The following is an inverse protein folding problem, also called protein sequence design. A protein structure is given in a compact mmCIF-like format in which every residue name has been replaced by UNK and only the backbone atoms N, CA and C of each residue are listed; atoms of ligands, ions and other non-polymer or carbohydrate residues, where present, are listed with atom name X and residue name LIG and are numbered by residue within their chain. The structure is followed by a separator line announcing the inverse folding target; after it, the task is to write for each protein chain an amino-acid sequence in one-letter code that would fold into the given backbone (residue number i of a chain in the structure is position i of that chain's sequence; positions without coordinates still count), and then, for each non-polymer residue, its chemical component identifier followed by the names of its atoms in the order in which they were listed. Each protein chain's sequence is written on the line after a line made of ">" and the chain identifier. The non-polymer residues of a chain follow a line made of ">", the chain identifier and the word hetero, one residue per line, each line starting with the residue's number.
data_IF_494219324893
#
_entry.id   IF_494219324893
#
_cell.length_a   1.000
_cell.length_b   1.000
_cell.length_c   1.000
_cell.angle_alpha   90.00
_cell.angle_beta   90.00
_cell.angle_gamma   90.00
#
_symmetry.space_group_name_H-M   'P 1'
#
loop_
_entity.id
_entity.type
_entity.pdbx_description
1 polymer ?
#
# COMPACT_ATOMS: atom_id res chain seq x y z
N UNK A 1 -13.28 -2.45 9.33
CA UNK A 1 -12.35 -3.72 8.36
C UNK A 1 -11.00 -3.36 8.37
N UNK A 2 -10.70 -4.64 8.41
CA UNK A 2 -9.07 -4.75 8.17
C UNK A 2 -8.75 -4.58 6.75
N UNK A 3 -7.19 -3.87 6.68
CA UNK A 3 -6.45 -4.06 5.62
C UNK A 3 -5.06 -4.81 5.56
N UNK A 4 -5.21 -5.94 4.52
CA UNK A 4 -3.50 -6.18 4.80
C UNK A 4 -3.17 -6.09 3.07
N UNK A 5 -1.54 -5.76 3.61
CA UNK A 5 -1.27 -4.91 2.22
C UNK A 5 -0.08 -5.85 2.44
N UNK A 6 0.36 -6.35 0.96
CA UNK A 6 1.91 -6.77 0.57
C UNK A 6 2.38 -5.81 -0.17
N UNK A 7 3.34 -4.92 0.53
CA UNK A 7 4.07 -3.85 -0.38
C UNK A 7 4.77 -4.06 -0.98
N UNK A 8 4.72 -3.89 -2.48
CA UNK A 8 5.47 -3.72 -3.57
C UNK A 8 5.05 -3.17 -5.17
N UNK A 9 5.42 -3.41 -5.96
CA UNK A 9 4.85 -2.65 -7.16
C UNK A 9 3.89 -3.31 -7.53
N UNK A 10 3.62 -4.94 -7.42
CA UNK A 10 2.63 -5.51 -7.20
C UNK A 10 2.27 -5.55 -5.91
N UNK A 11 0.30 -4.73 -5.44
CA UNK A 11 0.38 -4.72 -4.12
C UNK A 11 -0.68 -5.60 -4.05
N UNK A 12 -0.38 -7.17 -2.83
CA UNK A 12 -1.53 -7.66 -2.66
C UNK A 12 -2.21 -6.85 -1.43
N UNK A 13 -2.98 -7.33 -1.57
CA UNK A 13 -4.26 -7.05 -0.64
C UNK A 13 -5.18 -7.55 0.38
N UNK A 14 -5.60 -7.53 0.72
CA UNK A 14 -6.89 -8.36 1.61
C UNK A 14 -8.04 -7.71 2.74
N UNK A 15 -8.95 -7.44 2.62
CA UNK A 15 -10.23 -7.10 3.45
C UNK A 15 -11.39 -7.97 4.38
N UNK A 16 -11.61 -8.11 5.91
CA UNK A 16 -12.55 -8.30 5.91
C UNK A 16 -13.15 -7.52 6.40
N UNK A 17 -14.59 -7.72 6.19
CA UNK A 17 -15.86 -7.17 6.64
C UNK A 17 -16.46 -8.01 7.30
N UNK A 18 -17.90 -7.70 7.48
CA UNK A 18 -19.51 -8.17 7.59
C UNK A 18 -19.65 -9.12 6.80
N UNK A 19 -19.48 -8.48 5.33
CA UNK A 19 -19.64 -9.65 3.96
C UNK A 19 -18.46 -10.69 3.75
N UNK A 20 -17.75 -10.91 4.66
CA UNK A 20 -16.64 -11.91 3.65
C UNK A 20 -15.38 -11.34 4.15
N UNK A 21 -14.20 -11.94 3.17
CA UNK A 21 -13.34 -11.75 3.10
C UNK A 21 -12.86 -11.58 1.45
N UNK A 22 -12.36 -10.42 1.12
CA UNK A 22 -12.25 -9.89 0.11
C UNK A 22 -10.69 -9.51 -0.30
N UNK A 23 -10.00 -9.71 -1.69
CA UNK A 23 -8.47 -10.11 -1.77
C UNK A 23 -8.16 -10.11 -3.24
N UNK A 24 -7.13 -9.52 -3.64
CA UNK A 24 -6.81 -8.95 -4.85
C UNK A 24 -5.38 -8.35 -5.10
N UNK A 25 -4.42 -7.73 -6.04
CA UNK A 25 -4.00 -7.72 -6.15
C UNK A 25 -3.56 -5.86 -7.35
N UNK A 26 -2.92 -5.17 -6.69
CA UNK A 26 -2.87 -3.78 -7.66
C UNK A 26 -1.63 -3.37 -8.16
N UNK A 27 -1.49 -3.11 -9.05
CA UNK A 27 -0.38 -2.77 -9.61
C UNK A 27 -0.23 -1.28 -10.18
N UNK A 28 1.47 -0.59 -9.41
CA UNK A 28 1.44 0.45 -9.17
C UNK A 28 2.75 0.66 -9.97
N UNK A 29 2.43 0.88 -11.39
CA UNK A 29 3.79 0.92 -12.32
C UNK A 29 3.40 2.35 -13.04
N UNK A 30 5.14 3.11 -13.02
CA UNK A 30 5.63 4.06 -13.81
C UNK A 30 4.90 3.77 -15.50
N UNK A 31 4.37 4.44 -15.93
CA UNK A 31 4.71 4.36 -17.89
C UNK A 31 5.98 5.27 -17.63
N UNK A 32 6.11 5.23 -19.41
CA UNK A 32 7.57 6.10 -19.83
C UNK A 32 7.21 7.09 -20.10
N UNK A 33 6.18 8.17 -19.87
CA UNK A 33 6.04 9.37 -19.81
C UNK A 33 5.87 9.70 -18.27
N UNK A 34 5.62 9.10 -16.70
CA UNK A 34 5.06 9.23 -16.08
C UNK A 34 6.97 9.81 -15.25
N UNK A 35 6.51 10.77 -14.32
CA UNK A 35 8.16 10.70 -13.30
C UNK A 35 8.05 9.88 -11.89
N UNK A 36 9.07 9.45 -11.31
CA UNK A 36 9.26 8.48 -10.34
C UNK A 36 7.87 8.43 -9.49
N UNK A 37 7.83 9.40 -9.33
CA UNK A 37 6.75 9.84 -8.15
C UNK A 37 5.35 9.51 -8.51
N UNK A 38 4.64 9.06 -9.58
CA UNK A 38 3.27 8.74 -10.15
C UNK A 38 2.62 7.43 -9.43
N UNK A 39 4.02 6.59 -9.40
CA UNK A 39 3.86 5.48 -8.76
C UNK A 39 3.06 5.40 -6.87
N UNK A 40 3.79 6.48 -6.51
CA UNK A 40 3.26 6.64 -5.13
C UNK A 40 1.93 7.73 -5.25
N UNK A 41 1.88 8.28 -6.32
CA UNK A 41 0.55 9.18 -6.22
C UNK A 41 -0.55 7.96 -6.60
N UNK A 42 -0.67 6.92 -7.00
CA UNK A 42 -1.78 6.29 -7.77
C UNK A 42 -1.83 5.47 -6.56
N UNK A 43 -0.84 4.92 -5.83
CA UNK A 43 -0.74 4.23 -4.45
C UNK A 43 -1.94 5.17 -3.23
N UNK A 44 -1.64 6.34 -2.84
CA UNK A 44 -1.94 7.04 -2.26
C UNK A 44 -3.84 7.16 -2.64
N UNK A 45 -3.62 7.76 -3.93
CA UNK A 45 -5.05 7.50 -4.56
C UNK A 45 -5.97 6.32 -4.31
N UNK A 46 -5.06 4.99 -4.63
CA UNK A 46 -6.09 3.35 -4.33
C UNK A 46 -6.48 3.90 -3.09
N UNK A 47 -5.68 4.08 -1.76
CA UNK A 47 -5.56 4.13 0.02
C UNK A 47 -7.08 5.12 -0.25
N UNK A 48 -7.27 5.97 -0.89
CA UNK A 48 -8.16 7.39 -0.20
C UNK A 48 -9.44 6.98 -1.13
N UNK A 49 -9.61 5.96 -1.82
CA UNK A 49 -10.83 5.48 -2.23
C UNK A 49 -11.54 4.08 -1.71
N UNK A 50 -10.65 3.21 -0.83
CA UNK A 50 -11.33 2.40 -0.13
C UNK A 50 -11.66 2.95 0.67
N UNK A 51 -13.24 2.08 1.17
CA UNK A 51 -13.83 2.62 2.62
C UNK A 51 -12.56 2.86 3.97
N UNK A 52 -12.57 3.98 4.84
CA UNK A 52 -11.74 3.59 5.81
C UNK A 52 -11.89 2.29 6.64
N UNK A 53 -10.22 2.13 6.90
CA UNK A 53 -10.32 0.58 7.60
C UNK A 53 -9.81 1.17 8.76
N UNK A 54 -10.23 0.10 9.75
CA UNK A 54 -10.26 0.52 11.78
C UNK A 54 -8.42 0.13 11.80
N UNK A 55 -8.09 -1.02 10.90
CA UNK A 55 -6.61 -1.16 11.42
C UNK A 55 -6.03 -1.59 9.90
N UNK A 56 -4.56 -1.18 9.37
CA UNK A 56 -4.01 -1.70 8.59
C UNK A 56 -2.67 -2.60 9.15
N UNK A 57 -2.44 -3.86 8.65
CA UNK A 57 -0.97 -4.18 8.83
C UNK A 57 -0.69 -4.78 7.51
N UNK A 58 0.63 -4.72 7.19
CA UNK A 58 1.64 -5.05 6.84
C UNK A 58 2.99 -5.37 7.12
N UNK A 59 3.61 -6.81 6.16
CA UNK A 59 4.71 -6.58 6.94
C UNK A 59 6.08 -5.60 6.84
N UNK A 60 6.60 -5.94 7.61
CA UNK A 60 8.49 -5.23 7.49
C UNK A 60 9.26 -6.00 6.60
N UNK A 61 9.62 -5.52 5.37
CA UNK A 61 10.60 -6.02 4.85
C UNK A 61 11.68 -5.94 4.90
N UNK A 62 12.77 -5.86 5.43
CA UNK A 62 14.34 -5.26 5.90
C UNK A 62 15.23 -5.77 4.74
N UNK A 63 14.85 -6.61 3.96
CA UNK A 63 16.10 -7.05 3.11
C UNK A 63 15.52 -7.35 1.47
N UNK A 64 16.01 -6.91 0.61
CA UNK A 64 15.73 -6.65 -0.66
C UNK A 64 16.75 -7.38 -1.56
N UNK A 65 16.57 -7.64 -2.39
CA UNK A 65 17.16 -8.54 -3.92
C UNK A 65 17.92 -7.53 -4.47
N UNK A 66 17.29 -6.57 -4.46
CA UNK A 66 17.85 -5.01 -5.62
C UNK A 66 17.22 -3.62 -4.39
N UNK A 67 18.38 -2.67 -4.69
CA UNK A 67 18.23 -1.45 -4.12
C UNK A 67 16.74 -0.74 -4.67
N UNK A 68 16.41 -1.29 -6.01
CA UNK A 68 15.19 -0.40 -6.64
C UNK A 68 14.01 -1.00 -5.78
N UNK A 69 14.33 -2.33 -5.69
CA UNK A 69 13.04 -3.09 -4.87
C UNK A 69 12.75 -2.22 -3.35
N UNK A 70 13.95 -2.16 -2.61
CA UNK A 70 14.14 -1.60 -1.26
C UNK A 70 13.04 -0.02 -1.57
N UNK A 71 13.89 0.76 -1.93
CA UNK A 71 13.45 1.98 -2.72
C UNK A 71 11.76 1.87 -2.80
N UNK A 72 11.12 1.42 -3.71
CA UNK A 72 10.08 1.42 -3.86
C UNK A 72 8.81 0.84 -2.58
N UNK A 73 9.41 0.05 -1.86
CA UNK A 73 9.11 -0.27 -0.56
C UNK A 73 9.26 0.73 0.40
N UNK A 74 10.28 1.07 0.42
CA UNK A 74 10.32 2.43 1.19
C UNK A 74 9.14 3.51 1.00
N UNK A 75 9.29 3.46 -0.07
CA UNK A 75 8.28 4.61 -0.60
C UNK A 75 6.61 4.75 -0.34
N UNK A 76 6.06 3.33 -0.79
CA UNK A 76 5.23 2.53 -0.61
C UNK A 76 4.59 2.51 1.16
N UNK A 77 5.80 2.15 1.70
CA UNK A 77 5.38 2.20 3.48
C UNK A 77 5.46 3.63 4.07
N UNK A 78 6.00 4.57 3.35
CA UNK A 78 5.82 6.17 3.63
C UNK A 78 4.84 6.55 3.26
N UNK A 79 4.04 6.34 2.43
CA UNK A 79 2.66 6.53 1.53
C UNK A 79 1.56 5.98 2.74
N UNK A 80 2.03 4.85 2.97
CA UNK A 80 0.43 3.91 3.62
C UNK A 80 0.63 4.39 5.23
N UNK A 81 2.06 4.67 5.77
CA UNK A 81 2.01 5.26 7.18
C UNK A 81 1.36 6.61 7.57
N UNK A 82 1.62 7.52 6.37
CA UNK A 82 1.61 8.81 6.44
C UNK A 82 -0.12 8.64 6.40
N UNK A 83 -0.61 7.90 5.20
CA UNK A 83 -1.96 8.24 5.18
C UNK A 83 -3.03 7.51 6.38
N UNK A 84 -2.24 6.92 7.15
CA UNK A 84 -2.95 5.95 8.02
C UNK A 84 -2.90 6.97 9.52
N UNK A 85 -1.74 8.09 9.60
CA UNK A 85 -1.63 9.00 10.52
C UNK A 85 -2.55 10.03 10.28
N UNK A 86 -2.63 10.33 8.93
CA UNK A 86 -3.42 11.74 8.88
C UNK A 86 -5.06 10.96 8.83
N UNK A 87 -5.47 9.81 8.63
CA UNK A 87 -6.85 9.42 9.18
C UNK A 87 -6.88 8.92 10.45
N UNK A 88 -5.98 9.14 11.22
CA UNK A 88 -5.93 8.13 12.72
C UNK A 88 -6.50 6.57 12.77
N UNK A 89 -5.61 6.34 11.85
CA UNK A 89 -6.02 4.54 11.69
C UNK A 89 -4.73 3.72 12.36
N UNK A 90 -5.07 3.05 13.31
CA UNK A 90 -3.66 2.08 13.61
C UNK A 90 -3.30 1.14 12.49
N UNK A 91 -2.10 1.31 12.99
CA UNK A 91 -0.97 0.09 11.44
C UNK A 91 0.30 -0.54 12.48
N UNK A 92 0.34 -1.62 11.83
CA UNK A 92 1.79 -2.13 12.34
C UNK A 92 2.36 -3.22 11.27
#
# INVERSE_FOLDING_TARGET
>A
MLLALDLGTKCGWATNSNAGIAHGMQEFKNDRFSGGGMRFLKFEKWLMELPTPTQVVFEEVRRHAATDAAHVYGGLMAVVTKWCEANKIPYQ
#
